data_IF_899010376763
#
_entry.id   IF_899010376763
#
_cell.length_a   1.000
_cell.length_b   1.000
_cell.length_c   1.000
_cell.angle_alpha   90.00
_cell.angle_beta   90.00
_cell.angle_gamma   90.00
#
_symmetry.space_group_name_H-M   'P 1'
#
loop_
_entity.id
_entity.type
_entity.pdbx_description
1 polymer ?
#
# COMPACT_ATOMS: atom_id res chain seq x y z
N UNK A 1 -1.39 12.23 18.91
CA UNK A 1 -1.34 12.75 17.88
C UNK A 1 -2.09 11.78 16.57
N UNK A 2 -2.99 11.87 15.90
CA UNK A 2 -3.15 10.86 14.77
C UNK A 2 -2.14 11.49 13.82
N UNK A 3 -1.46 10.40 13.23
CA UNK A 3 -0.45 10.59 11.82
C UNK A 3 -1.63 10.76 10.78
N UNK A 4 -0.96 11.54 9.71
CA UNK A 4 -1.99 11.72 8.47
C UNK A 4 -1.58 10.66 7.76
N UNK A 5 -2.02 9.52 7.08
CA UNK A 5 -1.64 8.53 6.23
C UNK A 5 -1.07 9.21 4.75
N UNK A 6 0.05 8.98 4.60
CA UNK A 6 1.19 9.23 3.49
C UNK A 6 0.12 8.65 1.92
N UNK A 7 0.45 9.27 1.16
CA UNK A 7 -0.02 8.97 -0.38
C UNK A 7 0.23 7.73 -0.53
N UNK A 8 1.20 7.70 -0.62
CA UNK A 8 1.83 5.92 -0.96
C UNK A 8 1.27 4.50 0.13
N UNK A 9 1.19 5.33 1.23
CA UNK A 9 0.52 4.20 2.62
C UNK A 9 -0.99 4.26 1.67
N UNK A 10 -1.82 5.34 1.57
CA UNK A 10 -3.10 5.01 0.96
C UNK A 10 -3.32 4.18 -0.54
N UNK A 11 -2.36 4.27 -1.13
CA UNK A 11 -2.05 3.87 -2.45
C UNK A 11 -1.53 2.15 -2.35
N UNK A 12 -0.93 1.89 -1.88
CA UNK A 12 -0.51 0.56 -1.35
C UNK A 12 -1.48 -0.40 -0.59
N UNK A 13 -2.48 0.50 0.54
CA UNK A 13 -3.59 -0.06 1.14
C UNK A 13 -4.99 -0.20 0.07
N UNK A 14 -4.96 0.48 -1.04
CA UNK A 14 -5.89 0.27 -2.04
C UNK A 14 -6.04 -0.41 -3.02
N UNK A 15 -4.73 -0.59 -3.52
CA UNK A 15 -4.13 -1.75 -4.72
C UNK A 15 -3.93 -3.16 -3.53
N UNK A 16 -3.71 -3.48 -2.87
CA UNK A 16 -3.74 -4.58 -1.91
C UNK A 16 -5.31 -5.08 -1.95
N UNK A 17 -5.95 -4.33 -0.99
CA UNK A 17 -7.16 -4.59 -1.40
C UNK A 17 -8.21 -4.71 -2.69
N UNK A 18 -8.11 -3.72 -3.67
CA UNK A 18 -8.32 -3.96 -4.90
C UNK A 18 -8.23 -5.78 -5.40
N UNK A 19 -7.15 -6.19 -5.10
CA UNK A 19 -6.70 -7.47 -5.96
C UNK A 19 -6.75 -8.89 -4.54
N UNK A 20 -8.09 -8.12 -3.28
CA UNK A 20 -8.33 -8.99 -2.80
C UNK A 20 -7.65 -10.12 -1.40
N UNK A 21 -6.40 -9.04 -1.53
CA UNK A 21 -5.61 -9.10 -0.39
C UNK A 21 -6.34 -8.57 1.13
N UNK A 22 -6.97 -9.15 1.94
CA UNK A 22 -7.04 -8.96 3.08
C UNK A 22 -6.65 -8.58 4.51
N UNK A 23 -5.60 -9.53 4.23
CA UNK A 23 -4.76 -9.91 5.39
C UNK A 23 -3.42 -9.16 5.37
N UNK A 24 -2.78 -8.50 5.81
CA UNK A 24 -1.21 -7.81 5.58
C UNK A 24 -0.67 -8.84 5.93
N UNK A 25 -0.59 -9.67 6.04
CA UNK A 25 0.85 -11.05 6.91
C UNK A 25 0.57 -11.82 5.54
N UNK A 26 -0.39 -12.22 4.77
CA UNK A 26 -0.16 -12.96 3.40
C UNK A 26 0.70 -12.28 2.21
N UNK A 27 -0.19 -10.37 2.02
CA UNK A 27 0.73 -9.83 0.94
C UNK A 27 2.21 -9.55 1.40
N UNK A 28 2.26 -8.94 2.92
CA UNK A 28 3.56 -8.72 3.28
C UNK A 28 4.90 -10.05 2.62
N UNK A 29 4.62 -11.39 3.08
CA UNK A 29 5.31 -12.47 2.85
C UNK A 29 5.32 -12.55 1.28
N UNK A 30 4.56 -12.22 0.71
CA UNK A 30 4.48 -12.60 -1.18
C UNK A 30 5.20 -11.58 -1.52
N UNK A 31 5.45 -10.29 -1.12
CA UNK A 31 6.62 -9.46 -1.28
C UNK A 31 8.10 -9.30 -0.45
N UNK A 32 7.83 -10.33 0.57
CA UNK A 32 9.49 -9.96 1.59
C UNK A 32 9.75 -9.17 1.88
N UNK A 33 7.99 -8.64 2.81
CA UNK A 33 8.37 -7.75 3.80
C UNK A 33 8.11 -7.93 4.96
N UNK A 34 8.36 -7.19 5.87
CA UNK A 34 7.82 -7.43 7.58
C UNK A 34 6.59 -6.93 7.44
N UNK A 35 5.33 -7.66 8.11
CA UNK A 35 4.16 -7.23 7.91
C UNK A 35 3.97 -6.25 8.75
N UNK A 36 4.94 -6.09 9.41
CA UNK A 36 4.87 -4.45 10.73
C UNK A 36 5.19 -3.29 9.08
N UNK A 37 6.09 -3.48 8.34
CA UNK A 37 6.31 -2.43 7.63
C UNK A 37 5.45 -2.18 6.94
N UNK A 38 4.28 -2.90 5.87
CA UNK A 38 3.14 -2.96 6.03
C UNK A 38 2.09 -2.07 6.66
N UNK A 39 2.16 -2.67 7.56
CA UNK A 39 1.10 -1.95 8.83
C UNK A 39 1.59 -0.88 8.99
N UNK A 40 2.64 -0.36 9.33
CA UNK A 40 2.92 0.85 9.17
C UNK A 40 2.99 1.80 8.30
N UNK A 41 3.09 2.20 7.09
CA UNK A 41 2.60 2.43 5.53
C UNK A 41 1.00 2.71 5.87
N UNK A 42 0.50 1.66 5.66
CA UNK A 42 -1.11 1.61 6.04
C UNK A 42 -1.24 2.63 7.31
N UNK A 43 -1.46 2.13 8.06
CA UNK A 43 -1.37 3.22 9.41
C UNK A 43 -0.86 4.24 9.63
N UNK A 44 -0.25 5.16 8.49
CA UNK A 44 0.98 6.57 8.31
C UNK A 44 1.29 6.54 9.80
N UNK A 45 1.99 5.18 10.22
CA UNK A 45 2.83 5.58 11.63
C UNK A 45 4.65 5.62 10.56
N UNK A 46 4.76 5.81 8.90
CA UNK A 46 5.84 5.72 8.46
C UNK A 46 5.52 5.48 7.19
N UNK A 47 6.37 6.14 5.94
CA UNK A 47 5.90 6.18 4.96
C UNK A 47 6.62 5.77 4.29
N UNK A 48 6.33 4.68 2.80
CA UNK A 48 6.98 4.04 2.20
C UNK A 48 7.76 4.56 0.98
N UNK A 49 8.88 4.10 0.82
CA UNK A 49 10.07 5.17 -0.31
C UNK A 49 8.86 5.04 -1.97
N UNK A 50 9.35 5.35 -2.67
CA UNK A 50 8.80 6.04 -4.32
C UNK A 50 8.91 4.70 -4.60
N UNK A 51 9.95 3.66 -4.63
CA UNK A 51 10.75 2.43 -5.18
C UNK A 51 9.76 1.51 -4.41
N UNK A 52 9.16 1.20 -3.46
CA UNK A 52 8.51 0.63 -2.68
C UNK A 52 7.14 0.58 -3.70
N UNK A 53 6.44 1.70 -2.95
CA UNK A 53 5.04 1.73 -3.97
C UNK A 53 5.14 1.47 -5.60
N UNK A 54 6.25 2.03 -6.11
CA UNK A 54 6.22 1.10 -7.34
C UNK A 54 5.72 0.49 -7.73
N UNK A 55 6.97 -0.46 -6.98
CA UNK A 55 7.44 -2.38 -7.07
C UNK A 55 5.97 -2.52 -6.82
N UNK A 56 5.14 -2.23 -5.75
CA UNK A 56 4.37 -2.76 -5.00
C UNK A 56 2.72 -2.76 -6.22
N UNK A 57 2.89 -1.83 -6.96
CA UNK A 57 1.90 -0.80 -8.03
C UNK A 57 1.96 -2.39 -8.94
N UNK A 58 2.91 -2.25 -9.74
CA UNK A 58 3.70 -3.07 -10.79
C UNK A 58 3.24 -4.71 -10.70
N UNK A 59 3.80 -5.13 -9.29
CA UNK A 59 3.65 -6.52 -9.13
C UNK A 59 2.02 -7.18 -8.85
N UNK A 60 1.12 -6.12 -8.71
CA UNK A 60 -0.08 -6.12 -8.26
C UNK A 60 -0.65 -5.31 -9.92
N UNK A 61 -0.01 -5.30 -10.92
CA UNK A 61 -0.34 -5.46 -12.23
C UNK A 61 -1.15 -3.95 -12.37
N UNK A 62 -0.93 -3.07 -11.94
CA UNK A 62 -1.91 -1.49 -11.79
C UNK A 62 -0.54 -0.74 -12.19
N UNK A 63 -1.18 0.73 -12.91
CA UNK A 63 -0.20 1.60 -13.25
C UNK A 63 -0.21 2.56 -12.05
N UNK A 64 0.26 3.43 -11.73
CA UNK A 64 0.33 4.68 -10.87
C UNK A 64 -0.85 5.51 -10.96
N UNK A 65 -1.66 6.06 -12.20
CA UNK A 65 -2.36 6.64 -11.97
C UNK A 65 -3.96 5.98 -11.96
N UNK A 66 -4.35 4.68 -12.00
CA UNK A 66 -5.29 3.69 -11.72
C UNK A 66 -5.12 3.86 -10.33
N UNK A 67 -3.79 3.32 -9.76
CA UNK A 67 -3.24 2.99 -7.86
C UNK A 67 -3.85 4.52 -7.09
N UNK A 68 -3.45 5.71 -7.86
CA UNK A 68 -3.97 6.75 -7.04
C UNK A 68 -5.44 6.89 -7.16
N UNK A 69 -6.21 6.98 -8.28
CA UNK A 69 -8.01 6.87 -8.37
C UNK A 69 -7.74 6.06 -7.63
N UNK A 70 -7.90 4.62 -7.17
CA UNK A 70 -8.05 3.73 -6.71
C UNK A 70 -7.94 4.26 -5.35
N UNK A 71 -6.80 5.10 -4.64
CA UNK A 71 -6.42 5.38 -3.58
C UNK A 71 -7.61 6.87 -2.83
N UNK A 72 -7.82 7.50 -3.91
CA UNK A 72 -8.70 8.92 -3.74
C UNK A 72 -9.95 8.41 -3.27
N UNK A 73 -10.29 7.44 -4.03
CA UNK A 73 -11.90 6.73 -4.16
C UNK A 73 -11.92 5.95 -2.70
N UNK A 74 -11.31 5.24 -2.05
CA UNK A 74 -10.85 4.49 -1.10
C UNK A 74 -11.21 5.36 0.41
N UNK A 75 -11.33 6.19 0.11
CA UNK A 75 -10.93 7.53 1.83
C UNK A 75 -11.80 7.93 1.91
#
# INVERSE_FOLDING_TARGET
MTKKISEGGKIIKAVRLARGYRDRTEFAGRLGFAVNTVYNWESGRSKPSYDDVQMIVDYLHFNMIEARELAKNAA
#
